data_IF_517102466168
#
_entry.id   IF_517102466168
#
_cell.length_a   1.000
_cell.length_b   1.000
_cell.length_c   1.000
_cell.angle_alpha   90.00
_cell.angle_beta   90.00
_cell.angle_gamma   90.00
#
_symmetry.space_group_name_H-M   'P 1'
#
loop_
_entity.id
_entity.type
_entity.pdbx_description
1 polymer ?
#
# COMPACT_ATOMS: atom_id res chain seq x y z
N UNK A 1 -33.05 12.25 -34.77
CA UNK A 1 -32.27 11.29 -35.75
C UNK A 1 -30.74 11.36 -35.51
N UNK A 2 -30.19 10.71 -34.59
CA UNK A 2 -28.44 10.84 -34.78
C UNK A 2 -27.71 10.51 -36.19
N UNK A 3 -27.46 11.71 -36.89
CA UNK A 3 -26.56 11.79 -37.95
C UNK A 3 -25.25 10.98 -37.80
N UNK A 4 -25.18 9.81 -38.39
CA UNK A 4 -23.45 8.78 -38.33
C UNK A 4 -22.95 9.74 -38.83
N UNK A 5 -21.57 10.07 -38.85
CA UNK A 5 -20.42 10.80 -39.22
C UNK A 5 -20.21 10.55 -39.92
N UNK A 6 -19.94 11.84 -40.65
CA UNK A 6 -19.50 11.78 -42.85
C UNK A 6 -18.70 10.47 -42.38
N UNK A 7 -18.04 10.03 -43.30
CA UNK A 7 -17.40 9.12 -43.80
C UNK A 7 -16.31 9.78 -44.15
N UNK A 8 -14.36 9.85 -43.31
CA UNK A 8 -13.49 10.58 -43.48
C UNK A 8 -13.20 10.19 -45.17
N UNK A 9 -13.57 11.69 -45.72
CA UNK A 9 -13.07 11.94 -47.18
C UNK A 9 -11.01 11.89 -47.40
N UNK A 10 -10.44 11.61 -46.36
CA UNK A 10 -9.23 12.73 -46.41
C UNK A 10 -8.36 11.85 -45.91
N UNK A 11 -7.39 11.54 -46.64
CA UNK A 11 -6.17 10.40 -46.22
C UNK A 11 -5.18 10.96 -44.65
N UNK A 12 -5.49 11.98 -44.51
CA UNK A 12 -4.89 12.33 -42.89
C UNK A 12 -5.58 12.08 -41.96
N UNK A 13 -7.36 12.29 -42.28
CA UNK A 13 -8.70 11.56 -41.03
C UNK A 13 -8.29 9.77 -41.15
N UNK A 14 -8.31 9.20 -42.05
CA UNK A 14 -8.46 7.95 -41.75
C UNK A 14 -6.70 7.68 -40.91
N UNK A 15 -5.98 8.35 -41.46
CA UNK A 15 -4.09 8.31 -40.54
C UNK A 15 -4.51 8.71 -39.10
N UNK A 16 -5.25 9.36 -39.23
CA UNK A 16 -5.15 10.23 -37.67
C UNK A 16 -6.49 9.36 -37.10
N UNK A 17 -7.89 8.88 -36.97
CA UNK A 17 -8.63 7.35 -36.69
C UNK A 17 -7.31 6.36 -36.09
N UNK A 18 -7.11 6.01 -37.42
CA UNK A 18 -6.41 4.63 -37.51
C UNK A 18 -5.32 5.12 -36.05
N UNK A 19 -4.98 5.65 -35.99
CA UNK A 19 -3.68 6.21 -34.90
C UNK A 19 -4.22 6.48 -33.49
N UNK A 20 -5.47 7.21 -33.25
CA UNK A 20 -6.06 7.22 -32.21
C UNK A 20 -6.60 5.69 -32.04
N UNK A 21 -7.55 5.14 -32.45
CA UNK A 21 -8.01 3.36 -32.51
C UNK A 21 -7.00 2.96 -32.22
N UNK A 22 -5.67 2.70 -32.62
CA UNK A 22 -4.37 1.89 -32.30
C UNK A 22 -3.94 2.50 -30.59
N UNK A 23 -3.98 3.68 -30.67
CA UNK A 23 -3.73 3.98 -29.17
C UNK A 23 -4.48 3.88 -27.81
N UNK A 24 -5.75 4.15 -28.46
CA UNK A 24 -7.22 3.77 -27.50
C UNK A 24 -6.83 2.08 -27.67
N UNK A 25 -6.64 1.79 -28.50
CA UNK A 25 -7.05 -0.11 -28.26
C UNK A 25 -5.75 -0.32 -27.67
N UNK A 26 -4.44 -0.21 -27.79
CA UNK A 26 -3.44 -0.45 -27.05
C UNK A 26 -3.41 0.09 -25.53
N UNK A 27 -3.83 0.99 -24.91
CA UNK A 27 -3.97 1.80 -24.03
C UNK A 27 -5.13 1.16 -23.10
N UNK A 28 -6.74 0.65 -23.48
CA UNK A 28 -7.17 -0.07 -23.06
C UNK A 28 -7.00 -1.03 -22.69
N UNK A 29 -5.98 -2.43 -23.22
CA UNK A 29 -5.39 -3.07 -23.21
C UNK A 29 -4.48 -2.73 -22.33
N UNK A 30 -3.44 -2.23 -21.73
CA UNK A 30 -2.53 -2.34 -20.95
C UNK A 30 -3.13 -1.01 -19.80
N UNK A 31 -3.96 -0.42 -19.55
CA UNK A 31 -4.37 -0.38 -18.58
C UNK A 31 -4.82 -0.37 -17.70
N UNK A 32 -5.53 -1.84 -17.48
CA UNK A 32 -5.48 -2.52 -16.62
C UNK A 32 -4.60 -3.52 -15.49
N UNK A 33 -3.26 -4.52 -16.58
CA UNK A 33 -1.99 -4.79 -15.92
C UNK A 33 -1.43 -3.52 -15.26
N UNK A 34 -1.25 -2.37 -15.90
CA UNK A 34 -0.02 -1.44 -15.40
C UNK A 34 -1.23 -1.14 -13.83
N UNK A 35 -2.01 -0.48 -13.98
CA UNK A 35 -2.90 -0.47 -12.66
C UNK A 35 -2.80 -1.39 -11.69
N UNK A 36 -2.88 -2.68 -12.33
CA UNK A 36 -2.96 -3.69 -11.26
C UNK A 36 -1.32 -3.68 -10.72
N UNK A 37 -0.46 -3.75 -11.20
CA UNK A 37 0.86 -3.80 -11.23
C UNK A 37 1.27 -2.33 -10.12
N UNK A 38 0.67 -1.29 -10.60
CA UNK A 38 0.72 -0.28 -9.66
C UNK A 38 0.61 -0.33 -8.14
N UNK A 39 -0.65 -0.90 -8.35
CA UNK A 39 -1.51 -0.96 -7.15
C UNK A 39 -0.22 -2.08 -6.43
N UNK A 40 -0.20 -2.82 -6.92
CA UNK A 40 0.74 -3.99 -5.99
C UNK A 40 1.75 -3.57 -5.63
N UNK A 41 2.80 -3.09 -6.59
CA UNK A 41 4.30 -1.98 -6.05
C UNK A 41 3.42 -0.98 -4.70
N UNK A 42 2.60 -0.17 -5.06
CA UNK A 42 1.84 0.17 -3.71
C UNK A 42 2.04 0.14 -2.48
N UNK A 43 1.33 -1.60 -2.33
CA UNK A 43 1.19 -2.58 -1.24
C UNK A 43 2.38 -3.08 -0.80
N UNK A 44 3.56 -3.53 -1.57
CA UNK A 44 4.34 -3.70 -1.22
C UNK A 44 5.22 -3.04 -0.51
N UNK A 45 5.42 -1.89 -0.75
CA UNK A 45 6.38 -0.82 -0.65
C UNK A 45 5.24 0.11 0.90
N UNK A 46 4.37 0.06 0.63
CA UNK A 46 3.95 -0.07 2.07
C UNK A 46 4.18 -1.00 3.15
N UNK A 47 3.98 -2.45 2.70
CA UNK A 47 4.22 -3.59 3.96
C UNK A 47 5.80 -3.49 3.97
N UNK A 48 6.80 -3.21 3.05
CA UNK A 48 8.06 -2.48 3.78
C UNK A 48 8.24 -1.42 4.44
N UNK A 49 7.81 -0.94 4.19
CA UNK A 49 7.43 0.52 5.34
C UNK A 49 7.15 -0.14 6.67
N UNK A 50 6.28 -0.61 6.51
CA UNK A 50 5.48 -1.05 8.14
C UNK A 50 6.44 -1.93 8.45
N UNK A 51 7.05 -2.59 7.97
CA UNK A 51 8.05 -3.79 8.81
C UNK A 51 9.13 -2.85 9.12
N UNK A 52 10.13 -1.96 8.11
CA UNK A 52 11.22 -1.21 8.61
C UNK A 52 11.29 -0.15 9.59
N UNK A 53 9.96 0.41 9.37
CA UNK A 53 9.69 1.60 10.01
C UNK A 53 8.42 1.62 10.72
N UNK A 54 8.52 0.77 11.94
CA UNK A 54 6.89 0.28 13.12
C UNK A 54 6.79 1.72 13.36
N UNK A 55 5.97 2.40 13.27
CA UNK A 55 4.94 3.74 14.35
C UNK A 55 4.43 2.62 15.70
N UNK A 56 4.85 3.55 16.66
CA UNK A 56 5.31 2.78 17.59
C UNK A 56 3.51 3.41 18.60
N UNK A 57 2.50 2.77 18.28
CA UNK A 57 1.83 3.07 19.47
C UNK A 57 1.32 2.77 20.92
N UNK A 58 0.18 3.57 21.43
CA UNK A 58 0.02 3.17 22.76
C UNK A 58 -0.56 1.64 23.33
N UNK A 59 -1.39 1.13 22.39
CA UNK A 59 -1.82 0.26 22.17
C UNK A 59 -1.17 -1.10 21.43
N UNK A 60 0.22 -0.81 21.10
CA UNK A 60 1.21 -1.92 20.68
C UNK A 60 1.29 -2.64 22.30
N UNK A 61 1.69 -2.41 23.26
CA UNK A 61 2.09 -2.71 24.83
C UNK A 61 0.76 -4.24 24.76
N UNK A 62 -0.43 -3.81 24.45
CA UNK A 62 -1.15 -5.03 25.13
C UNK A 62 -1.21 -5.74 23.81
N UNK A 63 -1.24 -5.38 22.37
CA UNK A 63 -0.75 -6.50 21.54
C UNK A 63 0.72 -7.39 21.52
N UNK A 64 1.40 -6.73 22.34
CA UNK A 64 2.63 -7.61 22.28
C UNK A 64 2.73 -8.04 23.63
N UNK A 65 1.95 -7.97 24.27
CA UNK A 65 1.64 -8.70 25.87
C UNK A 65 0.68 -10.17 25.73
N UNK A 66 -0.64 -10.09 24.69
CA UNK A 66 -1.52 -10.87 24.11
C UNK A 66 -1.04 -12.07 23.41
N UNK A 67 0.00 -11.42 22.19
CA UNK A 67 0.57 -12.43 21.44
C UNK A 67 1.65 -13.37 22.34
N UNK A 68 1.90 -13.13 23.26
CA UNK A 68 3.31 -13.63 23.80
C UNK A 68 2.18 -14.12 25.72
N UNK A 69 1.08 -14.04 25.73
CA UNK A 69 0.96 -14.37 27.33
C UNK A 69 1.16 -15.54 27.63
N UNK A 70 1.11 -16.52 26.50
CA UNK A 70 1.24 -18.31 26.46
C UNK A 70 2.72 -18.63 26.70
N UNK A 71 3.41 -17.55 26.60
CA UNK A 71 4.92 -18.32 26.70
C UNK A 71 5.54 -17.54 28.24
N UNK A 72 4.93 -16.58 28.62
CA UNK A 72 5.73 -16.08 29.92
C UNK A 72 4.47 -16.89 31.45
N UNK A 73 4.74 -17.26 31.86
CA UNK A 73 4.55 -17.97 33.44
C UNK A 73 3.90 -16.61 33.97
N UNK A 74 4.79 -15.83 34.30
CA UNK A 74 4.86 -14.53 35.04
C UNK A 74 4.35 -13.57 34.53
N UNK A 75 3.78 -12.78 35.09
CA UNK A 75 2.51 -11.28 34.40
C UNK A 75 3.96 -10.30 34.65
N UNK A 76 4.69 -10.13 35.77
CA UNK A 76 6.03 -9.10 35.84
C UNK A 76 6.88 -9.57 34.12
N UNK A 77 7.25 -10.81 34.25
CA UNK A 77 8.29 -11.09 32.94
C UNK A 77 7.28 -11.10 31.27
N UNK A 78 6.19 -10.90 31.62
CA UNK A 78 5.17 -10.56 30.15
C UNK A 78 5.06 -8.97 29.84
N UNK A 79 4.92 -8.18 31.27
CA UNK A 79 5.12 -6.83 31.29
C UNK A 79 6.56 -6.37 30.93
N UNK A 80 7.77 -6.83 31.16
CA UNK A 80 9.11 -6.91 30.90
C UNK A 80 9.64 -6.59 29.88
N UNK A 81 8.62 -7.71 29.38
CA UNK A 81 8.73 -8.30 27.66
C UNK A 81 8.13 -6.97 26.77
N UNK A 82 6.86 -6.61 26.84
CA UNK A 82 6.05 -5.78 26.15
C UNK A 82 6.74 -4.53 26.25
N UNK A 83 6.84 -3.98 27.22
CA UNK A 83 7.29 -2.74 27.35
C UNK A 83 8.90 -2.57 27.29
N UNK A 84 9.61 -3.75 27.21
CA UNK A 84 10.58 -3.83 26.89
C UNK A 84 10.99 -4.01 24.98
N UNK A 85 10.14 -4.64 24.75
CA UNK A 85 10.23 -4.63 23.05
C UNK A 85 10.15 -3.30 22.32
N UNK A 86 9.04 -3.05 22.99
CA UNK A 86 8.23 -1.39 22.24
C UNK A 86 9.58 -0.08 22.65
N UNK A 87 10.55 -0.19 23.78
CA UNK A 87 11.44 0.88 24.50
C UNK A 87 12.49 0.36 23.38
N UNK A 88 12.94 -0.61 22.68
CA UNK A 88 14.03 -1.29 22.36
C UNK A 88 13.64 -0.53 20.56
N UNK A 89 12.35 -0.54 20.47
CA UNK A 89 11.93 0.39 19.10
C UNK A 89 11.91 1.60 18.72
N UNK A 90 12.04 2.34 19.91
CA UNK A 90 11.42 3.89 19.67
C UNK A 90 12.61 4.65 20.12
N UNK A 91 12.63 5.73 20.33
CA UNK A 91 13.49 6.87 20.84
C UNK A 91 13.30 7.04 22.45
N UNK A 92 14.26 7.36 23.28
CA UNK A 92 13.76 7.37 24.45
C UNK A 92 12.74 8.77 24.89
N UNK A 93 12.20 9.53 23.50
CA UNK A 93 11.51 10.88 23.62
C UNK A 93 9.92 10.28 23.43
N UNK A 94 9.85 9.24 22.48
CA UNK A 94 8.85 8.54 21.76
C UNK A 94 8.23 7.83 23.00
N UNK A 95 9.22 6.67 23.65
CA UNK A 95 9.13 6.36 24.57
C UNK A 95 8.28 7.00 25.81
N UNK A 96 8.47 8.13 26.28
CA UNK A 96 7.93 8.95 26.90
C UNK A 96 6.47 9.06 26.75
N UNK A 97 6.34 9.59 25.28
CA UNK A 97 4.92 9.85 25.13
C UNK A 97 4.04 8.68 25.04
N UNK A 98 4.33 7.44 25.29
CA UNK A 98 3.49 5.80 24.70
C UNK A 98 3.18 5.69 26.37
N UNK A 99 3.65 5.85 27.71
CA UNK A 99 3.85 5.60 28.64
C UNK A 99 3.27 6.87 29.78
#
# INVERSE_FOLDING_TARGET
MLTKSPAPTNLLDRLTEGGLAWGEGTYARLAAPIGAATFALYILLTAVMAWFMPDANWDMLPYLAIAEEGSYRDVQALHDYAYGMVRGGVSAGDYKALI
#
